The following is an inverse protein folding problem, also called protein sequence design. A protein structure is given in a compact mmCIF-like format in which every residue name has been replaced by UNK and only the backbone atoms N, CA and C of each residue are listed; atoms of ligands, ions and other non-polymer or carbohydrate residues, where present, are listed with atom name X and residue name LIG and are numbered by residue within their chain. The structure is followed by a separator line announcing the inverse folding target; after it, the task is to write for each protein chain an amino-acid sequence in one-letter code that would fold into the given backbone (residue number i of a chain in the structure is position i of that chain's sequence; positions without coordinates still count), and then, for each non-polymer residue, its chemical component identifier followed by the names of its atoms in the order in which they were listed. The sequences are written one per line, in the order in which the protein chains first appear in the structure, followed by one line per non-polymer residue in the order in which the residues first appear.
data_IF_216974446080
#
_entry.id   IF_216974446080
#
_cell.length_a   1.000
_cell.length_b   1.000
_cell.length_c   1.000
_cell.angle_alpha   90.00
_cell.angle_beta   90.00
_cell.angle_gamma   90.00
#
_symmetry.space_group_name_H-M   'P 1'
#
loop_
_entity.id
_entity.type
_entity.pdbx_description
1 polymer ?
#
# COMPACT_ATOMS: atom_id res chain seq x y z
N UNK A 1 -55.65 6.28 8.07
CA UNK A 1 -54.23 7.01 7.34
C UNK A 1 -53.02 6.28 7.46
N UNK A 2 -51.90 6.02 6.41
CA UNK A 2 -50.99 5.47 5.69
C UNK A 2 -49.51 5.97 6.87
N UNK A 3 -49.15 5.36 7.31
CA UNK A 3 -47.57 6.19 8.08
C UNK A 3 -46.28 4.96 7.25
N UNK A 4 -45.93 4.81 6.22
CA UNK A 4 -45.04 4.70 5.52
C UNK A 4 -43.88 4.89 6.52
N UNK A 5 -43.27 4.15 7.18
CA UNK A 5 -42.32 4.50 7.53
C UNK A 5 -40.58 4.03 6.76
N UNK A 6 -40.34 5.25 6.45
CA UNK A 6 -39.49 5.25 5.05
C UNK A 6 -37.82 4.91 6.23
N UNK A 7 -37.57 3.63 6.13
CA UNK A 7 -36.17 3.48 6.98
C UNK A 7 -35.36 4.14 6.06
N UNK A 8 -34.84 5.61 6.05
CA UNK A 8 -33.14 5.77 5.50
C UNK A 8 -32.02 5.18 5.36
N UNK A 9 -31.88 4.09 4.41
CA UNK A 9 -31.01 3.72 5.00
C UNK A 9 -29.66 4.60 4.53
N UNK A 10 -29.08 4.90 5.84
CA UNK A 10 -27.67 5.98 5.76
C UNK A 10 -26.77 5.25 5.38
N UNK A 11 -26.37 4.90 3.89
CA UNK A 11 -25.32 4.63 3.67
C UNK A 11 -24.38 6.00 3.50
N UNK A 12 -23.06 5.42 5.13
CA UNK A 12 -21.88 6.65 5.23
C UNK A 12 -20.80 6.27 4.22
N UNK A 13 -21.21 7.03 3.41
CA UNK A 13 -20.39 7.59 2.29
C UNK A 13 -19.41 8.07 3.02
N UNK A 14 -18.35 7.11 3.23
CA UNK A 14 -17.14 7.98 3.45
C UNK A 14 -16.59 9.40 2.82
N UNK A 15 -16.62 10.65 3.46
CA UNK A 15 -16.02 11.42 2.07
C UNK A 15 -14.45 11.48 2.30
N UNK A 16 -13.97 11.67 1.18
CA UNK A 16 -13.01 12.55 0.53
C UNK A 16 -12.31 11.18 0.45
N UNK A 17 -12.05 11.45 -1.07
CA UNK A 17 -10.58 11.07 -1.62
C UNK A 17 -9.58 12.02 -1.34
N UNK A 18 -9.00 11.44 0.30
CA UNK A 18 -8.13 12.07 0.71
C UNK A 18 -7.13 12.19 -0.71
N UNK A 19 -7.01 14.13 -1.10
CA UNK A 19 -5.95 14.28 -2.34
C UNK A 19 -4.36 13.82 -1.97
N UNK A 20 -4.18 12.92 -2.75
CA UNK A 20 -3.01 12.68 -2.77
C UNK A 20 -2.21 13.84 -2.62
N UNK A 21 -1.60 14.15 -1.61
CA UNK A 21 -0.17 15.39 -1.08
C UNK A 21 0.62 14.51 -1.97
N UNK A 22 1.19 15.36 -3.55
CA UNK A 22 2.17 15.29 -4.23
C UNK A 22 3.50 15.81 -3.93
N UNK A 23 3.70 16.52 -2.46
CA UNK A 23 4.83 16.87 -2.09
C UNK A 23 5.16 15.58 -1.19
N UNK A 24 4.48 14.43 -0.91
CA UNK A 24 4.53 13.59 0.73
C UNK A 24 4.81 12.07 -0.52
N UNK A 25 6.13 12.20 -0.75
CA UNK A 25 6.06 10.45 -1.58
C UNK A 25 6.71 9.46 -0.37
N UNK A 26 5.94 8.51 -0.04
CA UNK A 26 6.53 6.95 0.60
C UNK A 26 6.47 6.15 -0.05
N UNK A 27 8.27 5.30 -0.28
CA UNK A 27 8.59 3.98 -0.41
C UNK A 27 7.85 2.84 0.53
N UNK A 28 7.01 1.68 0.18
CA UNK A 28 6.69 0.74 0.71
C UNK A 28 7.72 -0.76 0.11
N UNK A 29 8.09 -1.51 0.64
CA UNK A 29 8.74 -2.69 0.38
C UNK A 29 7.76 -4.04 1.44
N UNK A 30 7.53 -5.24 0.40
CA UNK A 30 7.23 -5.82 0.66
C UNK A 30 8.41 -7.82 0.53
N UNK A 31 8.53 -8.59 1.76
CA UNK A 31 9.24 -9.59 0.97
C UNK A 31 8.94 -10.69 -0.20
N UNK A 32 9.24 -10.78 -0.81
CA UNK A 32 8.86 -11.50 -2.17
C UNK A 32 9.69 -12.55 -2.36
N UNK A 33 9.58 -13.65 -0.84
CA UNK A 33 10.82 -14.83 -1.02
C UNK A 33 10.02 -15.75 -2.34
N UNK A 34 8.93 -16.18 -2.58
CA UNK A 34 8.14 -16.88 -2.91
C UNK A 34 8.05 -16.84 -4.92
N UNK A 35 8.33 -15.48 -5.04
CA UNK A 35 8.22 -15.29 -6.59
C UNK A 35 7.09 -15.35 -7.38
N UNK A 36 5.98 -15.94 -6.76
CA UNK A 36 5.23 -16.75 -7.19
C UNK A 36 4.00 -15.54 -7.48
N UNK A 37 4.44 -14.30 -8.17
CA UNK A 37 3.73 -13.28 -8.48
C UNK A 37 2.86 -12.70 -8.34
N UNK A 38 2.51 -12.93 -7.17
CA UNK A 38 1.13 -12.57 -5.89
C UNK A 38 1.70 -10.77 -5.60
N UNK A 39 2.68 -10.47 -5.52
CA UNK A 39 2.79 -9.00 -5.38
C UNK A 39 2.94 -8.12 -6.32
N UNK A 40 3.61 -8.24 -7.49
CA UNK A 40 2.81 -7.93 -8.99
C UNK A 40 1.36 -8.27 -9.50
N UNK A 41 0.50 -8.88 -9.18
CA UNK A 41 -0.89 -8.90 -9.07
C UNK A 41 -1.71 -7.80 -8.49
N UNK A 42 -0.64 -7.34 -7.32
CA UNK A 42 -1.19 -5.95 -6.77
C UNK A 42 -1.41 -4.24 -7.67
N UNK A 43 -0.36 -4.05 -9.25
CA UNK A 43 -0.28 -3.38 -9.88
C UNK A 43 -1.29 -3.40 -10.42
N UNK A 44 -2.26 -4.11 -10.57
CA UNK A 44 -3.23 -3.85 -12.15
C UNK A 44 -4.51 -3.95 -11.03
N UNK A 45 -4.95 -3.89 -9.64
CA UNK A 45 -6.23 -4.09 -9.14
C UNK A 45 -5.91 -2.74 -7.90
N UNK A 46 -6.45 -1.91 -8.19
CA UNK A 46 -6.46 -0.87 -6.89
C UNK A 46 -7.06 -1.28 -6.08
N UNK A 47 -8.85 -2.31 -6.27
CA UNK A 47 -9.40 -2.44 -5.20
C UNK A 47 -8.85 -3.10 -4.23
N UNK A 48 -7.88 -4.74 -5.25
CA UNK A 48 -7.05 -5.61 -4.40
C UNK A 48 -5.81 -4.54 -3.14
N UNK A 49 -5.33 -3.61 -3.70
CA UNK A 49 -4.48 -2.61 -3.32
C UNK A 49 -5.27 -2.15 -1.93
N UNK A 50 -6.39 -1.87 -1.93
CA UNK A 50 -7.18 -1.61 -0.47
C UNK A 50 -7.13 -2.07 0.41
N UNK A 51 -8.12 -3.43 0.01
CA UNK A 51 -8.09 -4.79 0.26
C UNK A 51 -6.96 -5.46 1.30
N UNK A 52 -5.59 -5.74 0.60
CA UNK A 52 -4.37 -5.63 1.24
C UNK A 52 -4.36 -4.37 2.58
N UNK A 53 -3.47 -3.76 1.91
CA UNK A 53 -3.53 -2.08 3.18
C UNK A 53 -4.47 -1.30 2.46
N UNK A 54 -5.09 -0.23 3.33
CA UNK A 54 -5.95 0.71 2.89
C UNK A 54 -5.33 1.94 2.91
N UNK A 55 -4.32 1.79 3.04
CA UNK A 55 -3.25 3.16 2.40
C UNK A 55 -2.56 2.60 0.96
N UNK A 56 -2.29 1.38 0.43
CA UNK A 56 -1.77 1.01 -0.58
C UNK A 56 -2.83 1.51 -1.82
N UNK A 57 -4.11 2.02 -1.75
CA UNK A 57 -5.33 2.13 -2.42
C UNK A 57 -5.16 3.34 -3.05
N UNK A 58 -3.77 4.30 -2.74
CA UNK A 58 -3.41 5.51 -3.40
C UNK A 58 -2.36 5.31 -4.81
N UNK A 59 -2.41 3.68 -5.02
CA UNK A 59 -1.12 3.39 -5.85
C UNK A 59 0.46 3.21 -6.13
N UNK A 60 0.72 3.04 -6.81
CA UNK A 60 2.18 2.15 -7.10
C UNK A 60 2.73 2.81 -8.29
N UNK A 61 3.81 3.99 -8.13
CA UNK A 61 4.62 4.39 -9.56
C UNK A 61 5.69 3.52 -9.76
N UNK A 62 6.32 3.18 -9.43
CA UNK A 62 7.58 2.39 -9.43
C UNK A 62 8.18 1.14 -8.90
N UNK A 63 6.36 0.24 -8.71
CA UNK A 63 6.17 -0.84 -8.18
C UNK A 63 7.20 -1.86 -9.12
N UNK A 64 8.14 -2.92 -8.74
CA UNK A 64 8.69 -3.84 -9.01
C UNK A 64 9.51 -4.60 -8.21
N UNK A 65 10.49 -5.75 -8.42
CA UNK A 65 11.50 -5.94 -7.53
C UNK A 65 12.66 -5.55 -7.61
N UNK A 66 13.28 -4.75 -6.16
CA UNK A 66 14.34 -4.15 -6.23
C UNK A 66 15.06 -4.83 -4.81
N UNK A 67 16.62 -4.21 -4.97
CA UNK A 67 17.36 -4.74 -3.67
C UNK A 67 17.38 -3.41 -2.92
N UNK A 68 16.35 -3.66 -1.43
CA UNK A 68 16.90 -3.03 -0.72
C UNK A 68 17.63 -3.23 0.71
N UNK A 69 18.30 -1.93 1.25
CA UNK A 69 19.07 -2.59 2.37
C UNK A 69 18.43 -2.10 3.53
N UNK A 70 17.91 -2.70 4.51
CA UNK A 70 17.78 -2.55 6.30
C UNK A 70 19.05 -2.11 6.76
N UNK A 71 19.87 -2.20 6.89
CA UNK A 71 21.17 -1.79 7.43
C UNK A 71 22.32 -2.40 5.93
N UNK A 72 23.51 -1.49 6.51
CA UNK A 72 24.71 -1.55 5.29
C UNK A 72 25.44 -3.08 5.31
N UNK A 73 24.56 -3.95 6.04
CA UNK A 73 25.47 -5.42 5.68
C UNK A 73 24.10 -6.57 5.49
N UNK A 74 22.40 -6.05 5.37
CA UNK A 74 21.98 -7.04 5.57
C UNK A 74 20.69 -6.18 4.22
N UNK A 75 21.01 -6.48 2.81
CA UNK A 75 20.40 -6.07 1.66
C UNK A 75 19.45 -7.32 1.20
N UNK A 76 18.24 -7.15 1.04
CA UNK A 76 17.43 -8.29 0.71
C UNK A 76 17.10 -7.90 -1.04
N UNK A 77 15.96 -9.05 -1.71
CA UNK A 77 15.03 -8.14 -2.70
C UNK A 77 13.73 -8.61 -2.26
N UNK A 78 13.31 -7.55 -2.51
CA UNK A 78 11.68 -6.88 -2.52
C UNK A 78 10.84 -6.67 -2.88
N UNK A 79 9.72 -6.67 -3.40
CA UNK A 79 8.78 -5.63 -4.21
C UNK A 79 8.73 -4.57 -3.45
N UNK A 80 9.09 -3.76 -4.16
CA UNK A 80 9.02 -2.25 -3.31
C UNK A 80 8.43 -1.21 -4.61
N UNK A 81 7.66 0.09 -3.79
CA UNK A 81 6.69 1.04 -4.96
C UNK A 81 6.68 2.02 -4.29
N UNK A 82 6.50 2.95 -4.60
CA UNK A 82 6.44 4.26 -3.94
C UNK A 82 5.20 4.96 -4.32
N UNK A 83 4.80 6.21 -3.48
CA UNK A 83 3.55 6.66 -3.96
C UNK A 83 3.08 7.67 -2.98
N UNK A 84 2.20 8.84 -3.45
CA UNK A 84 2.11 9.92 -2.91
C UNK A 84 1.14 9.38 -1.81
N UNK A 85 1.19 9.83 -0.56
CA UNK A 85 0.55 9.69 0.48
C UNK A 85 -0.24 11.15 1.18
N UNK A 86 -1.50 11.08 1.82
CA UNK A 86 -2.00 12.33 2.47
C UNK A 86 -1.13 12.99 3.75
N UNK A 87 -0.66 12.12 4.13
CA UNK A 87 0.34 12.28 5.82
C UNK A 87 1.16 11.63 5.60
N UNK A 88 2.43 12.95 6.09
CA UNK A 88 3.96 12.50 6.57
C UNK A 88 4.23 11.56 7.57
N UNK A 89 4.64 10.43 7.69
CA UNK A 89 4.41 9.35 8.41
C UNK A 89 6.41 8.73 8.48
N UNK A 90 6.78 8.73 9.30
CA UNK A 90 7.88 8.54 9.77
C UNK A 90 8.35 6.54 9.14
N UNK A 91 7.63 6.17 9.57
CA UNK A 91 7.39 4.42 9.13
C UNK A 91 6.02 3.69 9.89
N UNK A 92 5.37 2.68 9.12
CA UNK A 92 4.12 1.96 9.38
C UNK A 92 4.33 0.70 9.00
N UNK A 93 4.43 -0.61 9.44
CA UNK A 93 4.17 -1.84 9.39
C UNK A 93 2.79 -2.00 9.32
N UNK A 94 1.88 -2.54 8.49
CA UNK A 94 1.12 -3.01 8.43
C UNK A 94 1.02 -4.71 7.82
N UNK A 95 -0.10 -6.27 7.84
CA UNK A 95 -0.49 -6.59 7.34
C UNK A 95 -1.50 -6.49 6.25
N UNK A 96 -1.11 -7.45 5.19
CA UNK A 96 -2.61 -7.15 4.51
C UNK A 96 -2.79 -8.45 4.07
N UNK A 97 -3.84 -9.04 3.93
CA UNK A 97 -4.24 -10.76 3.01
C UNK A 97 -4.52 -9.98 1.50
N UNK A 98 -3.88 -11.17 0.95
CA UNK A 98 -3.90 -11.28 -0.79
C UNK A 98 -4.13 -12.78 -1.14
N UNK A 99 -4.88 -13.27 -2.21
CA UNK A 99 -4.94 -15.00 -2.57
C UNK A 99 -4.85 -15.67 -1.23
N UNK A 100 -5.65 -15.08 -0.10
CA UNK A 100 -5.52 -16.41 1.30
C UNK A 100 -4.10 -16.14 2.07
N UNK A 101 -3.06 -15.21 1.56
CA UNK A 101 -1.64 -15.12 2.19
C UNK A 101 -1.00 -13.90 2.99
N UNK A 102 -0.60 -13.98 3.77
CA UNK A 102 -0.54 -12.53 4.89
C UNK A 102 0.83 -11.97 4.26
N UNK A 103 0.45 -10.72 3.75
CA UNK A 103 2.16 -10.28 3.45
C UNK A 103 2.33 -8.83 4.38
N UNK A 104 3.43 -8.96 4.87
CA UNK A 104 3.54 -7.86 5.61
C UNK A 104 4.33 -6.53 4.60
N UNK A 105 3.51 -5.44 4.73
CA UNK A 105 3.96 -4.63 4.04
C UNK A 105 4.98 -3.72 4.92
N UNK A 106 5.92 -2.51 4.84
CA UNK A 106 7.34 -1.68 5.66
C UNK A 106 6.83 -0.72 4.73
N UNK A 107 6.11 0.41 4.88
CA UNK A 107 6.68 2.01 4.23
C UNK A 107 7.17 2.58 5.13
N UNK A 108 8.22 3.53 4.52
CA UNK A 108 9.44 4.33 5.43
C UNK A 108 9.15 5.78 4.79
N UNK A 109 9.49 6.60 5.18
CA UNK A 109 9.46 8.23 4.17
C UNK A 109 10.67 7.92 3.28
N UNK A 110 10.39 8.44 1.89
CA UNK A 110 11.12 7.82 0.69
C UNK A 110 12.80 7.92 1.15
N UNK A 111 13.06 8.83 1.76
CA UNK A 111 14.55 9.30 2.09
C UNK A 111 15.56 8.35 3.07
N UNK A 112 14.66 7.17 4.14
CA UNK A 112 15.44 6.01 4.70
C UNK A 112 14.78 4.46 4.17
N UNK A 113 14.19 4.37 3.11
CA UNK A 113 14.03 3.04 1.99
C UNK A 113 15.17 3.40 1.11
N UNK A 114 16.18 2.75 1.30
CA UNK A 114 17.91 2.76 0.06
C UNK A 114 17.44 1.41 -0.49
N UNK A 115 16.21 1.33 -1.37
CA UNK A 115 15.98 0.14 -3.08
C UNK A 115 16.79 0.86 -4.19
N UNK A 116 17.58 0.17 -4.42
CA UNK A 116 18.13 0.65 -5.84
C UNK A 116 17.32 0.01 -6.74
N UNK A 117 17.19 -0.17 -7.84
CA UNK A 117 16.80 -0.60 -8.87
C UNK A 117 17.82 -1.77 -9.27
N UNK A 118 16.99 -3.21 -9.64
CA UNK A 118 18.96 -4.03 -10.24
C UNK A 118 18.57 -3.88 -11.28
#
# INVERSE_FOLDING_TARGET
MKHSAIVAMAFAIFPSAEAQNKNIQVGCYAVDSRQDGLLPKLLFDAAARGRADPDLRFGFWDAGNKICCTSPRSCGRYYAFTYNHPYNWASKTSTGTIDGQNIKFTCVGFSMGQCTVN
#
